data_IF_335686955430
#
_entry.id   IF_335686955430
#
_cell.length_a   1.000
_cell.length_b   1.000
_cell.length_c   1.000
_cell.angle_alpha   90.00
_cell.angle_beta   90.00
_cell.angle_gamma   90.00
#
_symmetry.space_group_name_H-M   'P 1'
#
loop_
_entity.id
_entity.type
_entity.pdbx_description
1 polymer ?
#
# COMPACT_ATOMS: atom_id res chain seq x y z
N UNK A 1 -18.30 -20.15 22.01
CA UNK A 1 -19.16 -19.56 22.24
C UNK A 1 -19.67 -19.00 20.60
N UNK A 2 -21.14 -18.34 20.68
CA UNK A 2 -21.57 -17.93 19.63
C UNK A 2 -20.74 -16.32 18.79
N UNK A 3 -20.77 -16.27 17.80
CA UNK A 3 -20.36 -15.77 17.01
C UNK A 3 -20.73 -13.93 17.66
N UNK A 4 -22.19 -14.17 17.84
CA UNK A 4 -23.33 -13.14 18.20
C UNK A 4 -22.54 -12.67 19.70
N UNK A 5 -22.37 -13.57 20.52
CA UNK A 5 -22.26 -13.13 22.24
C UNK A 5 -20.87 -12.62 22.05
N UNK A 6 -19.78 -13.47 21.16
CA UNK A 6 -18.29 -12.68 21.46
C UNK A 6 -18.69 -10.92 20.77
N UNK A 7 -19.68 -10.85 19.79
CA UNK A 7 -19.61 -9.76 19.21
C UNK A 7 -20.20 -8.85 20.60
N UNK A 8 -20.90 -8.87 21.12
CA UNK A 8 -21.38 -8.02 22.31
C UNK A 8 -20.28 -7.87 23.12
N UNK A 9 -19.13 -8.75 23.78
CA UNK A 9 -18.53 -8.68 24.52
C UNK A 9 -17.14 -7.54 23.76
N UNK A 10 -17.31 -7.23 22.63
CA UNK A 10 -16.91 -6.75 21.90
C UNK A 10 -16.53 -5.53 21.35
N UNK A 11 -18.28 -5.35 21.68
CA UNK A 11 -19.20 -3.95 21.67
C UNK A 11 -18.22 -3.02 23.28
N UNK A 12 -18.57 -4.17 24.25
CA UNK A 12 -18.21 -3.38 25.44
C UNK A 12 -16.82 -3.34 25.43
N UNK A 13 -15.97 -3.47 24.43
CA UNK A 13 -14.56 -3.01 24.85
C UNK A 13 -14.05 -1.82 23.50
N UNK A 14 -12.99 -1.30 24.77
CA UNK A 14 -12.74 0.44 23.73
C UNK A 14 -12.09 0.39 22.51
N UNK A 15 -11.38 -1.09 21.95
CA UNK A 15 -10.71 -1.25 21.43
C UNK A 15 -9.90 -3.23 20.99
N UNK A 16 -9.23 -3.50 19.88
CA UNK A 16 -8.68 -4.75 19.73
C UNK A 16 -7.58 -4.74 20.03
N UNK A 17 -6.49 -5.43 20.71
CA UNK A 17 -5.24 -5.55 20.25
C UNK A 17 -5.02 -6.69 19.95
N UNK A 18 -3.40 -7.06 19.33
CA UNK A 18 -3.35 -8.31 19.03
C UNK A 18 -1.43 -8.26 19.79
N UNK A 19 -1.13 -7.24 20.18
CA UNK A 19 0.49 -6.69 20.69
C UNK A 19 0.24 -6.60 22.33
N UNK A 20 0.47 -7.55 22.97
CA UNK A 20 0.79 -7.86 24.58
C UNK A 20 1.58 -6.70 25.07
N UNK A 21 2.50 -5.61 24.30
CA UNK A 21 3.24 -4.54 24.54
C UNK A 21 2.49 -3.44 24.95
N UNK A 22 1.26 -3.21 23.78
CA UNK A 22 0.10 -2.27 23.32
C UNK A 22 -1.51 -2.74 23.68
N UNK A 23 -1.58 -3.07 25.01
CA UNK A 23 -2.67 -2.82 25.74
C UNK A 23 -3.57 -1.70 25.85
N UNK A 24 -4.02 -1.07 25.54
CA UNK A 24 -5.31 -0.10 25.59
C UNK A 24 -5.91 -0.30 26.46
N UNK A 25 -6.25 0.34 27.58
CA UNK A 25 -7.33 0.18 28.97
C UNK A 25 -8.80 -0.35 28.63
N UNK A 26 -9.49 -1.15 29.10
CA UNK A 26 -10.56 -1.99 28.56
C UNK A 26 -10.71 -2.67 27.50
N UNK A 27 -9.06 -2.91 26.81
CA UNK A 27 -9.03 -3.47 24.90
C UNK A 27 -9.42 -4.87 24.98
N UNK A 28 -10.14 -5.81 23.93
CA UNK A 28 -9.84 -6.74 23.73
C UNK A 28 -8.71 -7.45 23.00
N UNK A 29 -7.73 -7.72 23.77
CA UNK A 29 -6.66 -8.82 23.17
C UNK A 29 -7.44 -10.09 22.58
N UNK A 30 -6.62 -10.55 21.60
CA UNK A 30 -6.77 -11.56 20.69
C UNK A 30 -5.38 -12.24 20.12
N UNK A 31 -4.98 -13.28 20.83
CA UNK A 31 -3.76 -13.80 20.79
C UNK A 31 -3.44 -14.74 19.70
N UNK A 32 -2.75 -13.91 18.79
CA UNK A 32 -2.29 -14.53 17.42
C UNK A 32 -1.35 -14.94 17.94
N UNK A 33 -1.41 -16.63 16.72
CA UNK A 33 0.60 -17.35 16.53
C UNK A 33 0.73 -16.93 15.56
N UNK A 34 2.06 -16.43 15.70
CA UNK A 34 3.52 -16.80 14.04
C UNK A 34 4.21 -17.50 14.31
N UNK A 35 5.17 -18.06 13.36
CA UNK A 35 6.23 -18.45 12.76
C UNK A 35 6.58 -19.06 14.51
N UNK A 36 7.29 -17.65 15.10
CA UNK A 36 8.03 -17.90 16.09
C UNK A 36 7.60 -17.46 17.34
N UNK A 37 6.43 -17.45 17.35
CA UNK A 37 5.99 -17.07 18.88
C UNK A 37 4.47 -17.09 19.20
N UNK A 38 3.70 -17.52 20.13
CA UNK A 38 2.55 -17.71 20.39
C UNK A 38 1.81 -17.30 21.48
N UNK A 39 0.96 -16.49 21.08
CA UNK A 39 0.49 -15.03 21.69
C UNK A 39 -0.56 -15.64 23.02
N UNK A 40 -0.90 -17.01 22.97
CA UNK A 40 -1.53 -17.65 24.05
C UNK A 40 -0.69 -17.60 25.43
N UNK A 41 0.48 -17.43 25.49
CA UNK A 41 1.07 -17.22 26.25
C UNK A 41 1.27 -16.02 26.77
N UNK A 42 1.15 -15.06 26.50
CA UNK A 42 0.73 -13.38 26.37
C UNK A 42 -0.41 -12.89 26.81
N UNK A 43 -1.39 -13.80 27.16
CA UNK A 43 -2.83 -13.30 27.57
C UNK A 43 -2.99 -13.00 28.79
N UNK A 44 -2.29 -13.60 29.98
CA UNK A 44 -2.53 -13.19 31.45
C UNK A 44 -1.70 -11.87 31.20
N UNK A 45 -0.90 -11.36 30.42
CA UNK A 45 -0.13 -10.26 30.25
C UNK A 45 -0.46 -9.06 29.73
N UNK A 46 -1.54 -9.22 28.84
CA UNK A 46 -2.51 -8.56 28.29
C UNK A 46 -3.84 -8.29 29.36
N UNK A 47 -4.34 -8.93 30.32
CA UNK A 47 -5.43 -8.60 31.22
C UNK A 47 -4.97 -8.10 32.40
N UNK A 48 -3.30 -8.12 32.74
CA UNK A 48 -2.91 -7.51 33.96
C UNK A 48 -2.58 -5.90 33.38
N UNK A 49 -2.28 -6.08 31.72
CA UNK A 49 -1.67 -4.65 31.39
C UNK A 49 -3.20 -3.76 30.95
N UNK A 50 -4.52 -4.18 30.94
CA UNK A 50 -5.42 -3.27 30.92
C UNK A 50 -6.70 -3.79 30.37
N UNK A 51 -6.24 -4.83 29.33
CA UNK A 51 -7.07 -5.42 28.16
C UNK A 51 -8.70 -6.02 29.19
N UNK A 52 -9.67 -5.97 28.95
CA UNK A 52 -10.81 -6.52 29.38
C UNK A 52 -11.15 -7.55 29.42
N UNK A 53 -11.03 -8.31 28.35
CA UNK A 53 -11.19 -10.03 28.13
C UNK A 53 -9.49 -10.37 27.02
N UNK A 54 -9.36 -11.48 27.17
CA UNK A 54 -8.45 -12.28 26.18
C UNK A 54 -9.04 -13.20 25.25
N UNK A 55 -9.24 -12.92 24.16
CA UNK A 55 -9.63 -14.36 23.41
C UNK A 55 -8.30 -15.25 22.97
N UNK A 56 -8.38 -16.70 23.10
CA UNK A 56 -7.37 -17.36 23.48
C UNK A 56 -7.68 -18.76 22.58
N UNK A 57 -6.73 -19.78 21.74
CA UNK A 57 -7.53 -21.01 21.63
C UNK A 57 -6.82 -22.53 21.93
N UNK A 58 -5.97 -21.48 23.11
CA UNK A 58 -5.03 -23.26 24.04
C UNK A 58 -5.58 -22.61 25.53
N UNK A 59 -6.22 -23.91 26.16
CA UNK A 59 -6.81 -23.71 27.08
C UNK A 59 -5.83 -23.45 28.34
N UNK A 60 -5.00 -24.69 28.45
CA UNK A 60 -3.78 -23.79 29.19
C UNK A 60 -2.94 -23.10 29.51
N UNK A 61 -3.55 -21.82 29.01
CA UNK A 61 -2.59 -20.63 29.35
C UNK A 61 -4.30 -19.79 29.97
N UNK A 62 -5.47 -20.51 29.92
CA UNK A 62 -6.59 -19.61 30.86
C UNK A 62 -6.09 -19.92 32.39
N UNK A 63 -6.54 -18.82 32.95
CA UNK A 63 -6.20 -19.00 34.54
C UNK A 63 -8.16 -19.82 35.14
N UNK A 64 -7.95 -20.90 35.44
CA UNK A 64 -9.30 -21.28 36.53
C UNK A 64 -10.23 -20.38 37.12
N UNK A 65 -11.03 -20.32 36.78
CA UNK A 65 -12.19 -19.47 37.16
C UNK A 65 -12.16 -18.00 36.57
N UNK A 66 -11.36 -17.48 35.79
CA UNK A 66 -11.35 -15.54 35.55
C UNK A 66 -11.77 -16.23 34.23
N UNK A 67 -13.20 -15.71 34.25
CA UNK A 67 -14.41 -15.16 33.15
C UNK A 67 -13.75 -13.84 31.85
N UNK A 68 -12.46 -13.70 32.01
CA UNK A 68 -12.34 -12.92 30.77
C UNK A 68 -10.93 -13.43 30.27
N UNK A 69 -10.51 -14.63 29.84
CA UNK A 69 -10.37 -15.68 29.47
C UNK A 69 -11.56 -15.92 28.27
N UNK A 70 -12.04 -15.96 26.80
CA UNK A 70 -12.63 -15.89 25.77
C UNK A 70 -11.62 -17.68 25.08
N UNK A 71 -12.12 -18.71 25.26
CA UNK A 71 -11.66 -20.01 24.61
C UNK A 71 -12.55 -19.94 23.25
N UNK A 72 -11.63 -20.22 21.82
CA UNK A 72 -12.22 -20.35 20.94
C UNK A 72 -10.99 -21.81 19.67
N UNK A 73 -11.94 -22.01 18.88
CA UNK A 73 -10.83 -23.09 18.19
C UNK A 73 -9.88 -22.39 17.60
N UNK A 74 -9.68 -21.17 17.21
CA UNK A 74 -8.30 -20.83 16.23
C UNK A 74 -8.98 -19.04 16.55
N UNK A 75 -8.42 -18.56 16.92
CA UNK A 75 -7.95 -16.95 17.39
C UNK A 75 -8.18 -16.12 16.02
N UNK A 76 -7.48 -16.25 15.17
CA UNK A 76 -7.15 -15.62 13.54
C UNK A 76 -8.37 -15.70 12.98
N UNK A 77 -8.63 -17.23 12.69
CA UNK A 77 -10.72 -17.25 12.27
C UNK A 77 -11.21 -16.91 13.18
N UNK A 78 -11.28 -16.65 14.54
CA UNK A 78 -12.47 -15.73 15.07
C UNK A 78 -12.24 -14.25 14.80
N UNK A 79 -10.97 -13.98 14.68
CA UNK A 79 -10.96 -12.17 14.80
C UNK A 79 -11.29 -11.87 13.14
N UNK A 80 -11.21 -12.74 11.83
CA UNK A 80 -11.74 -12.54 10.87
C UNK A 80 -13.31 -12.78 10.74
N UNK A 81 -13.50 -13.57 11.18
CA UNK A 81 -15.33 -13.76 11.66
C UNK A 81 -15.66 -12.45 12.23
N UNK A 82 -14.89 -12.25 13.23
CA UNK A 82 -15.86 -11.12 14.00
C UNK A 82 -15.14 -9.43 13.38
N UNK A 83 -14.87 -9.57 12.45
CA UNK A 83 -14.13 -7.82 11.84
C UNK A 83 -15.55 -7.95 10.73
N UNK A 84 -15.79 -9.25 9.85
CA UNK A 84 -17.00 -9.19 8.95
C UNK A 84 -18.36 -9.20 9.22
N UNK A 85 -18.45 -9.61 10.76
CA UNK A 85 -19.78 -9.65 11.36
C UNK A 85 -19.50 -8.25 11.74
N UNK A 86 -18.83 -7.56 12.16
CA UNK A 86 -18.76 -6.23 12.68
C UNK A 86 -19.53 -5.08 11.69
N UNK A 87 -18.66 -5.25 10.85
CA UNK A 87 -18.50 -4.52 9.34
C UNK A 87 -19.86 -5.24 8.67
N UNK A 88 -20.65 -5.73 8.60
CA UNK A 88 -22.11 -6.44 7.94
C UNK A 88 -22.44 -5.11 9.26
N UNK A 89 -22.58 -5.63 10.93
CA UNK A 89 -23.72 -4.90 11.34
C UNK A 89 -23.94 -3.11 11.43
N UNK A 90 -22.44 -2.94 11.26
CA UNK A 90 -22.23 -1.09 11.06
C UNK A 90 -23.29 -0.44 8.78
N UNK A 91 -23.30 -1.78 8.55
CA UNK A 91 -23.49 -1.32 6.59
C UNK A 91 -22.34 -0.41 6.10
N UNK A 92 -21.25 -0.09 7.03
CA UNK A 92 -20.48 1.16 6.46
C UNK A 92 -20.23 0.52 4.80
N UNK A 93 -20.22 1.25 3.85
CA UNK A 93 -19.88 1.08 2.19
C UNK A 93 -18.23 0.62 2.42
N UNK A 94 -17.61 -0.31 1.82
CA UNK A 94 -16.30 -0.49 1.64
C UNK A 94 -15.77 -0.49 0.25
N UNK A 95 -14.97 0.69 0.03
CA UNK A 95 -13.77 0.24 -1.16
C UNK A 95 -12.65 -0.23 -1.74
N UNK A 96 -12.60 -1.29 -1.66
CA UNK A 96 -11.67 -2.51 -2.04
C UNK A 96 -10.33 -1.77 -2.82
N UNK A 97 -8.97 -2.14 -2.37
CA UNK A 97 -8.27 -1.28 -2.99
C UNK A 97 -7.02 -2.85 -3.23
N UNK A 98 -6.88 -2.86 -4.53
CA UNK A 98 -5.82 -3.99 -5.01
C UNK A 98 -4.86 -3.44 -5.92
N UNK A 99 -3.49 -3.74 -6.02
CA UNK A 99 -2.68 -3.80 -7.75
C UNK A 99 -1.31 -4.14 -7.19
N UNK A 100 -0.35 -4.21 -8.55
CA UNK A 100 1.17 -4.09 -8.00
C UNK A 100 1.68 -3.55 -7.43
N UNK A 101 1.67 -1.82 -7.90
CA UNK A 101 2.16 -0.84 -7.43
C UNK A 101 1.12 -0.05 -6.95
N UNK A 102 1.25 0.99 -6.40
CA UNK A 102 1.12 2.40 -6.08
C UNK A 102 -0.57 2.17 -5.01
N UNK A 103 -0.76 1.39 -4.45
CA UNK A 103 -2.05 0.52 -3.40
C UNK A 103 -1.78 1.53 -2.51
N UNK A 104 -0.83 1.98 -1.60
CA UNK A 104 -0.70 2.43 -0.41
C UNK A 104 -1.13 4.33 -1.14
N UNK A 105 -0.25 4.61 -2.02
CA UNK A 105 -0.59 5.86 -2.38
C UNK A 105 -2.04 6.51 -2.61
N UNK A 106 -2.56 5.38 -3.68
CA UNK A 106 -3.73 5.55 -4.13
C UNK A 106 -4.44 5.73 -2.93
N UNK A 107 -4.39 4.79 -1.86
CA UNK A 107 -5.62 4.40 -0.77
C UNK A 107 -5.39 6.16 0.27
N UNK A 108 -4.13 6.63 0.13
CA UNK A 108 -3.93 7.75 1.19
C UNK A 108 -4.60 8.94 -0.01
N UNK A 109 -4.61 8.90 -1.50
CA UNK A 109 -4.82 9.88 -1.99
C UNK A 109 -6.39 10.16 -1.99
N UNK A 110 -6.75 8.64 -1.88
CA UNK A 110 -8.55 8.39 -1.59
C UNK A 110 -8.71 9.08 -0.38
N UNK A 111 -8.09 8.56 0.81
CA UNK A 111 -8.58 9.08 2.08
C UNK A 111 -8.24 10.21 2.37
N UNK A 112 -7.44 11.21 1.62
CA UNK A 112 -7.20 12.82 1.66
C UNK A 112 -8.53 13.39 1.10
N UNK A 113 -9.19 13.03 0.14
CA UNK A 113 -9.80 13.46 -0.61
C UNK A 113 -11.07 13.18 0.18
N UNK A 114 -11.78 11.92 -0.07
CA UNK A 114 -12.94 11.43 0.91
C UNK A 114 -13.36 12.25 2.44
N UNK A 115 -12.18 12.06 2.84
CA UNK A 115 -12.44 12.91 3.99
C UNK A 115 -12.89 14.47 4.53
N UNK A 116 -12.71 15.46 2.86
CA UNK A 116 -13.07 16.66 2.95
C UNK A 116 -14.76 16.63 3.18
N UNK A 117 -15.43 15.38 3.12
CA UNK A 117 -16.85 15.55 2.88
C UNK A 117 -17.59 14.39 3.67
N UNK A 118 -16.62 13.23 4.45
CA UNK A 118 -17.15 12.39 5.18
C UNK A 118 -16.40 11.38 6.18
N UNK A 119 -16.80 10.47 6.81
CA UNK A 119 -16.09 10.59 8.13
C UNK A 119 -15.81 9.05 7.41
N UNK A 120 -14.47 9.05 6.87
CA UNK A 120 -13.61 7.41 6.52
C UNK A 120 -12.96 6.99 7.15
N UNK A 121 -13.09 5.73 7.58
CA UNK A 121 -12.22 4.76 8.10
C UNK A 121 -11.06 4.16 6.33
N UNK A 122 -9.76 4.27 7.27
CA UNK A 122 -8.96 4.01 6.26
C UNK A 122 -7.57 2.78 6.81
N UNK A 123 -7.25 1.79 5.73
CA UNK A 123 -5.94 0.90 6.03
C UNK A 123 -4.51 1.87 6.62
N UNK A 124 -4.62 1.46 8.02
CA UNK A 124 -2.64 2.56 8.34
C UNK A 124 -1.40 1.48 8.10
N UNK A 125 -0.48 2.27 7.70
CA UNK A 125 0.40 1.73 7.31
C UNK A 125 0.33 0.75 6.03
N UNK A 126 0.78 -0.60 6.39
CA UNK A 126 0.81 -1.65 5.34
C UNK A 126 -0.26 -3.24 5.86
N UNK A 127 -1.25 -2.92 6.83
CA UNK A 127 -2.50 -3.45 7.51
C UNK A 127 -3.51 -4.31 6.08
N UNK A 128 -2.57 -4.68 5.56
CA UNK A 128 -3.32 -5.11 3.83
C UNK A 128 -3.41 -6.70 3.73
N UNK A 129 -3.05 -7.30 4.46
CA UNK A 129 -3.29 -8.84 4.48
C UNK A 129 -4.28 -9.28 5.50
N UNK A 130 -4.34 -11.16 5.77
CA UNK A 130 -5.02 -11.59 6.62
C UNK A 130 -5.13 -11.55 8.04
N UNK A 131 -4.49 -10.78 8.65
CA UNK A 131 -4.53 -9.67 9.73
C UNK A 131 -5.17 -8.41 9.66
N UNK A 132 -4.07 -7.57 8.96
CA UNK A 132 -4.16 -6.64 8.77
C UNK A 132 -5.40 -5.87 8.17
N UNK A 133 -6.20 -6.55 7.32
CA UNK A 133 -7.37 -6.11 7.14
C UNK A 133 -8.84 -6.14 7.97
N UNK A 134 -8.77 -7.72 8.89
CA UNK A 134 -9.39 -7.93 10.06
C UNK A 134 -8.99 -6.59 10.84
N UNK A 135 -7.84 -6.58 11.25
CA UNK A 135 -7.66 -5.12 12.29
C UNK A 135 -8.39 -4.20 11.97
N UNK A 136 -8.34 -3.27 10.90
CA UNK A 136 -8.75 -2.40 9.82
C UNK A 136 -10.27 -2.07 10.37
N UNK A 137 -11.06 -3.17 9.88
CA UNK A 137 -12.46 -3.39 9.78
C UNK A 137 -12.77 -3.53 11.06
N UNK A 138 -12.42 -4.27 12.45
CA UNK A 138 -12.55 -3.83 13.93
C UNK A 138 -12.26 -2.23 14.31
N UNK A 139 -12.03 -1.25 13.55
CA UNK A 139 -11.80 0.19 13.68
C UNK A 139 -13.24 0.83 13.45
N UNK A 140 -14.06 0.20 12.66
CA UNK A 140 -15.17 0.41 12.31
C UNK A 140 -15.85 1.14 13.30
N UNK A 141 -16.75 2.31 13.32
CA UNK A 141 -17.78 2.75 14.23
C UNK A 141 -18.65 3.46 13.46
N UNK A 142 -19.90 3.70 14.52
CA UNK A 142 -21.23 4.16 13.54
C UNK A 142 -21.36 5.25 12.35
N UNK A 143 -20.31 6.31 13.14
CA UNK A 143 -19.62 7.22 12.61
C UNK A 143 -19.07 7.33 11.10
N UNK A 144 -19.00 6.40 10.90
CA UNK A 144 -17.88 6.05 9.29
C UNK A 144 -18.53 5.72 8.75
N UNK A 145 -19.00 6.58 7.63
CA UNK A 145 -19.91 6.62 5.96
C UNK A 145 -19.20 5.58 5.30
N UNK A 146 -17.87 5.71 5.08
CA UNK A 146 -16.88 5.13 4.42
C UNK A 146 -15.90 4.40 4.64
N UNK A 147 -15.11 3.26 4.28
CA UNK A 147 -14.19 2.27 4.68
C UNK A 147 -13.24 1.85 3.42
N UNK A 148 -12.12 2.48 3.25
CA UNK A 148 -10.67 2.74 2.12
C UNK A 148 -9.99 1.36 2.46
N UNK A 149 -9.97 -0.01 2.28
CA UNK A 149 -9.76 -0.86 2.50
C UNK A 149 -8.26 -1.92 1.90
N UNK A 150 -7.22 -1.50 1.66
CA UNK A 150 -6.24 -1.66 0.99
C UNK A 150 -6.46 -3.89 1.21
N UNK A 151 -5.80 -4.29 -0.02
CA UNK A 151 -5.57 -5.66 0.15
C UNK A 151 -4.52 -6.20 -1.00
N UNK A 152 -3.26 -6.33 0.09
CA UNK A 152 -2.47 -7.08 -0.75
C UNK A 152 -2.27 -8.52 -0.87
N UNK A 153 -1.72 -8.81 -1.90
CA UNK A 153 -1.06 -10.66 -2.45
C UNK A 153 -0.23 -10.62 -2.51
N UNK A 154 0.52 -11.78 -2.17
CA UNK A 154 1.84 -12.32 -3.06
C UNK A 154 1.66 -13.67 -3.41
N UNK A 155 0.57 -14.52 -3.01
CA UNK A 155 -0.39 -15.36 -3.57
C UNK A 155 -1.48 -15.59 -4.37
N UNK A 156 -1.96 -16.65 -4.94
CA UNK A 156 -2.83 -16.89 -5.69
C UNK A 156 -4.09 -17.16 -4.54
N UNK A 157 -5.54 -16.30 -4.78
CA UNK A 157 -6.64 -16.95 -3.88
C UNK A 157 -6.84 -16.10 -2.44
N UNK A 158 -5.24 -15.22 -2.14
CA UNK A 158 -5.73 -14.03 -0.92
C UNK A 158 -6.42 -12.98 -1.38
N UNK A 159 -6.72 -12.22 -2.60
CA UNK A 159 -7.37 -11.31 -2.80
C UNK A 159 -8.98 -11.93 -2.68
N UNK A 160 -9.10 -12.51 -3.02
CA UNK A 160 -10.52 -14.12 -2.97
C UNK A 160 -10.92 -13.77 -1.57
N UNK A 161 -9.86 -14.01 -0.72
CA UNK A 161 -9.80 -14.51 0.49
C UNK A 161 -10.33 -12.85 1.58
N UNK A 162 -9.60 -11.88 1.26
CA UNK A 162 -9.43 -10.44 1.66
C UNK A 162 -10.66 -10.02 1.20
N UNK A 163 -11.60 -10.26 0.66
CA UNK A 163 -12.41 -9.71 -0.21
C UNK A 163 -13.77 -10.52 0.59
N UNK A 164 -13.48 -11.56 0.96
CA UNK A 164 -14.72 -12.48 1.78
C UNK A 164 -14.77 -12.30 3.07
N UNK A 165 -13.95 -11.37 3.36
CA UNK A 165 -13.87 -10.75 4.95
C UNK A 165 -14.04 -9.35 4.77
N UNK A 166 -13.80 -8.73 3.87
CA UNK A 166 -14.01 -7.13 3.81
C UNK A 166 -15.17 -7.07 2.98
N UNK A 167 -15.79 -7.76 2.40
CA UNK A 167 -17.02 -7.55 1.20
C UNK A 167 -17.17 -6.46 0.57
N UNK A 168 -16.20 -5.76 -0.20
CA UNK A 168 -16.27 -4.58 -1.13
C UNK A 168 -17.51 -4.20 -1.47
N UNK A 169 -18.20 -3.09 -1.25
CA UNK A 169 -19.29 -2.50 -2.44
C UNK A 169 -18.69 -1.40 -3.05
N UNK A 170 -17.69 -1.09 -3.45
CA UNK A 170 -16.85 -0.46 -4.66
C UNK A 170 -15.47 -1.17 -4.69
N UNK A 171 -14.82 -1.12 -5.82
CA UNK A 171 -13.38 -1.77 -5.74
C UNK A 171 -12.39 -0.83 -7.22
N UNK A 172 -11.46 -1.15 -6.69
CA UNK A 172 -10.25 -0.69 -7.91
C UNK A 172 -9.57 -1.39 -7.72
N UNK A 173 -8.47 -1.97 -9.05
CA UNK A 173 -7.12 -2.44 -9.09
C UNK A 173 -6.53 -1.20 -9.90
N UNK A 174 -5.28 -0.72 -9.24
CA UNK A 174 -4.60 0.44 -8.90
C UNK A 174 -3.43 0.27 -10.53
N UNK A 175 -2.79 -1.07 -10.59
CA UNK A 175 -2.41 -1.65 -11.71
C UNK A 175 -2.17 -2.76 -11.71
N UNK A 176 -1.50 -3.82 -12.40
CA UNK A 176 -0.70 -4.95 -12.59
C UNK A 176 0.56 -5.00 -13.30
N UNK A 177 1.77 -5.52 -12.22
CA UNK A 177 2.99 -5.09 -13.33
C UNK A 177 3.63 -6.63 -12.84
N UNK A 178 5.04 -6.87 -13.11
CA UNK A 178 5.36 -7.98 -12.58
C UNK A 178 6.71 -7.72 -10.88
N UNK A 179 5.72 -8.29 -9.93
CA UNK A 179 6.27 -8.31 -8.98
C UNK A 179 5.24 -9.59 -8.46
N UNK A 180 6.18 -9.91 -7.23
CA UNK A 180 6.08 -11.04 -6.50
C UNK A 180 6.35 -12.62 -7.58
N UNK A 181 6.99 -12.94 -8.47
CA UNK A 181 6.67 -13.35 -9.32
C UNK A 181 6.91 -15.06 -8.77
N UNK A 182 7.38 -15.46 -7.93
CA UNK A 182 7.89 -16.30 -7.15
C UNK A 182 6.66 -16.73 -6.65
N UNK A 183 6.12 -16.06 -5.84
CA UNK A 183 4.72 -16.33 -5.18
C UNK A 183 3.36 -16.50 -6.28
N UNK A 184 3.23 -16.00 -7.44
CA UNK A 184 2.17 -15.63 -8.38
C UNK A 184 2.82 -16.83 -9.94
N UNK A 185 3.99 -17.48 -9.68
CA UNK A 185 4.29 -18.34 -10.75
C UNK A 185 4.97 -17.16 -11.82
N UNK A 186 3.99 -16.44 -12.45
CA UNK A 186 3.79 -15.60 -14.10
C UNK A 186 2.99 -14.22 -13.80
N UNK A 187 3.61 -13.35 -14.79
CA UNK A 187 2.95 -12.26 -14.86
C UNK A 187 1.05 -12.50 -14.86
N UNK A 188 0.89 -13.42 -15.64
CA UNK A 188 -0.83 -13.79 -15.76
C UNK A 188 -1.19 -14.44 -14.33
N UNK A 189 -0.30 -14.65 -13.82
CA UNK A 189 -0.69 -15.09 -12.31
C UNK A 189 -0.43 -13.98 -11.51
N UNK A 190 0.03 -12.96 -11.46
CA UNK A 190 -0.29 -11.80 -11.20
C UNK A 190 -1.70 -11.19 -11.16
N UNK A 191 -2.16 -10.72 -12.74
CA UNK A 191 -2.98 -10.60 -13.28
C UNK A 191 -4.26 -11.00 -12.88
N UNK A 192 -4.13 -12.42 -12.64
CA UNK A 192 -5.47 -13.09 -12.54
C UNK A 192 -6.12 -12.51 -11.13
N UNK A 193 -4.87 -12.99 -9.92
CA UNK A 193 -5.18 -13.08 -8.79
C UNK A 193 -5.36 -11.24 -8.56
N UNK A 194 -5.01 -10.42 -8.79
CA UNK A 194 -5.80 -8.89 -8.71
C UNK A 194 -6.62 -8.84 -9.32
N UNK A 195 -7.01 -9.83 -10.06
CA UNK A 195 -8.54 -9.64 -10.93
C UNK A 195 -9.50 -10.73 -9.96
N UNK A 196 -9.06 -11.09 -8.93
CA UNK A 196 -9.75 -12.04 -7.89
C UNK A 196 -10.70 -10.63 -7.35
N UNK A 197 -10.21 -9.32 -7.20
CA UNK A 197 -11.53 -8.43 -7.03
C UNK A 197 -12.46 -8.08 -7.95
N UNK A 198 -12.28 -8.06 -8.82
CA UNK A 198 -13.19 -7.81 -10.10
C UNK A 198 -14.16 -8.87 -10.46
N UNK A 199 -13.59 -10.29 -9.95
CA UNK A 199 -14.59 -11.38 -9.63
C UNK A 199 -15.16 -11.54 -8.65
N UNK A 200 -14.85 -10.64 -7.66
CA UNK A 200 -15.93 -10.38 -6.16
C UNK A 200 -16.80 -9.60 -6.71
N UNK A 201 -16.98 -8.16 -7.59
CA UNK A 201 -17.49 -7.34 -7.50
C UNK A 201 -18.25 -7.73 -8.72
N UNK A 202 -18.32 -8.32 -9.68
CA UNK A 202 -18.57 -9.17 -10.97
C UNK A 202 -19.90 -9.26 -9.82
N UNK A 203 -19.91 -10.69 -8.89
CA UNK A 203 -20.63 -11.45 -8.60
C UNK A 203 -21.85 -10.41 -7.63
N UNK A 204 -21.21 -9.58 -6.87
CA UNK A 204 -22.52 -8.70 -6.17
C UNK A 204 -22.77 -7.52 -7.01
N UNK A 205 -22.85 -7.33 -8.44
CA UNK A 205 -22.88 -6.23 -9.34
C UNK A 205 -22.94 -5.06 -8.69
N UNK A 206 -21.28 -4.91 -8.42
CA UNK A 206 -20.76 -3.86 -7.76
C UNK A 206 -19.79 -2.69 -8.19
N UNK A 207 -19.98 -1.59 -8.21
CA UNK A 207 -18.91 -0.91 -8.46
C UNK A 207 -17.70 -0.73 -9.01
N UNK A 208 -17.04 -0.61 -9.82
CA UNK A 208 -15.78 -1.00 -10.40
C UNK A 208 -15.37 0.34 -11.24
N UNK A 209 -14.27 1.17 -10.10
CA UNK A 209 -13.21 2.29 -10.89
C UNK A 209 -12.05 1.65 -11.50
N UNK A 210 -11.92 2.05 -12.88
CA UNK A 210 -10.78 1.43 -13.83
C UNK A 210 -10.17 2.50 -14.30
N UNK A 211 -8.65 2.49 -14.06
CA UNK A 211 -8.09 2.89 -15.33
C UNK A 211 -7.94 2.48 -16.73
N UNK A 212 -8.81 3.26 -17.50
CA UNK A 212 -8.63 2.80 -19.14
C UNK A 212 -7.76 3.20 -19.87
N UNK A 213 -6.79 3.28 -19.58
CA UNK A 213 -6.07 3.32 -20.74
C UNK A 213 -4.79 2.37 -19.96
N UNK A 214 -4.95 1.35 -19.07
CA UNK A 214 -4.53 0.20 -18.77
C UNK A 214 -5.02 -1.12 -19.58
N UNK A 215 -4.60 -1.35 -20.41
CA UNK A 215 -5.42 -2.61 -21.71
C UNK A 215 -5.53 -3.90 -20.35
N UNK A 216 -4.77 -4.50 -19.67
CA UNK A 216 -4.51 -5.63 -18.42
C UNK A 216 -5.69 -5.49 -18.00
N UNK A 217 -6.09 -4.02 -17.83
CA UNK A 217 -7.21 -4.07 -16.28
C UNK A 217 -8.48 -3.82 -17.58
N UNK A 218 -8.95 -3.46 -18.60
CA UNK A 218 -9.68 -3.57 -19.70
C UNK A 218 -9.88 -4.86 -19.56
N UNK A 219 -9.00 -5.60 -19.85
CA UNK A 219 -9.18 -7.04 -20.62
C UNK A 219 -9.69 -8.00 -19.57
N UNK A 220 -10.03 -7.70 -18.60
CA UNK A 220 -10.50 -8.23 -17.65
C UNK A 220 -11.99 -8.19 -16.75
N UNK A 221 -12.35 -7.13 -17.32
CA UNK A 221 -13.25 -5.53 -16.81
C UNK A 221 -14.46 -5.94 -17.37
N UNK A 222 -14.94 -6.95 -17.94
CA UNK A 222 -15.92 -7.73 -19.16
C UNK A 222 -17.01 -8.03 -18.05
N UNK A 223 -18.72 -7.38 -17.72
CA UNK A 223 -19.69 -7.92 -17.01
C UNK A 223 -19.57 -6.81 -15.56
N UNK A 224 -18.40 -6.29 -15.69
CA UNK A 224 -18.55 -5.15 -14.55
C UNK A 224 -19.42 -3.32 -14.71
N UNK A 225 -19.60 -3.48 -13.76
CA UNK A 225 -20.47 -2.01 -13.47
C UNK A 225 -19.19 -0.77 -13.53
N UNK A 226 -18.70 -0.22 -14.69
CA UNK A 226 -17.76 0.59 -14.41
C UNK A 226 -17.52 2.03 -14.82
N UNK A 227 -16.86 2.87 -13.72
CA UNK A 227 -16.68 4.37 -13.65
C UNK A 227 -15.27 4.57 -13.82
N UNK A 228 -14.56 5.00 -15.30
CA UNK A 228 -13.38 4.78 -15.83
C UNK A 228 -12.63 6.34 -16.00
N UNK A 229 -11.40 6.17 -15.63
CA UNK A 229 -10.33 7.34 -15.82
C UNK A 229 -9.37 7.62 -16.61
N UNK A 230 -8.91 8.02 -17.26
CA UNK A 230 -7.15 8.50 -18.13
C UNK A 230 -7.62 9.40 -18.42
N UNK A 231 -7.01 9.28 -19.38
CA UNK A 231 -6.74 10.42 -20.66
C UNK A 231 -7.38 10.90 -21.56
N UNK A 232 -8.39 10.17 -21.93
CA UNK A 232 -9.38 10.63 -22.96
C UNK A 232 -10.56 11.02 -22.80
N UNK A 233 -11.18 12.15 -23.70
CA UNK A 233 -11.85 12.88 -23.41
C UNK A 233 -13.26 12.55 -22.69
N UNK A 234 -14.11 11.71 -23.29
CA UNK A 234 -15.11 11.43 -22.96
C UNK A 234 -15.54 10.17 -21.19
N UNK A 235 -14.20 10.20 -20.79
CA UNK A 235 -14.30 9.32 -19.57
C UNK A 235 -14.74 10.18 -18.17
N UNK A 236 -15.29 9.46 -17.40
CA UNK A 236 -15.66 10.03 -16.30
C UNK A 236 -15.40 11.06 -15.35
N UNK A 237 -13.56 10.87 -15.98
CA UNK A 237 -12.97 12.17 -14.64
C UNK A 237 -11.81 11.80 -15.99
N UNK A 238 -11.19 12.91 -16.81
CA UNK A 238 -10.05 12.74 -17.94
C UNK A 238 -8.74 14.08 -17.30
N UNK A 239 -7.67 13.58 -17.57
CA UNK A 239 -6.99 14.76 -17.20
C UNK A 239 -5.46 14.35 -18.51
N UNK A 240 -4.44 15.17 -18.25
CA UNK A 240 -3.00 15.19 -18.48
C UNK A 240 -2.09 16.21 -18.16
N UNK A 241 -1.02 15.22 -18.02
CA UNK A 241 0.03 15.54 -17.26
C UNK A 241 0.48 16.91 -18.05
N UNK A 242 0.42 18.16 -17.34
CA UNK A 242 1.48 19.67 -17.27
C UNK A 242 2.18 19.85 -17.01
N UNK A 243 3.62 18.90 -16.05
CA UNK A 243 4.86 19.43 -15.36
C UNK A 243 4.80 17.72 -14.55
N UNK A 244 6.74 17.82 -14.09
CA UNK A 244 6.39 16.77 -13.33
C UNK A 244 7.84 17.01 -12.48
N UNK A 245 8.30 17.89 -12.58
CA UNK A 245 10.15 18.31 -12.24
C UNK A 245 9.94 19.54 -11.30
N UNK A 246 10.38 19.32 -9.75
CA UNK A 246 10.38 18.04 -9.23
C UNK A 246 9.03 17.38 -8.97
N UNK A 247 7.98 18.23 -8.74
CA UNK A 247 6.51 17.60 -8.39
C UNK A 247 5.60 17.36 -9.43
N UNK A 248 4.45 16.31 -9.73
CA UNK A 248 3.70 16.39 -10.47
C UNK A 248 2.60 17.33 -10.54
N UNK A 249 2.36 17.76 -12.01
CA UNK A 249 1.74 18.94 -11.64
C UNK A 249 0.60 18.03 -13.47
N UNK A 250 -0.72 18.42 -13.26
CA UNK A 250 -1.41 17.79 -13.93
C UNK A 250 -2.89 19.16 -14.44
N UNK A 251 -3.73 18.59 -15.00
CA UNK A 251 -4.79 19.21 -15.34
C UNK A 251 -6.09 17.79 -15.43
N UNK A 252 -7.11 17.97 -15.10
CA UNK A 252 -8.42 16.92 -15.52
C UNK A 252 -9.57 17.67 -14.98
N UNK A 253 -10.62 16.90 -16.02
CA UNK A 253 -12.42 17.98 -15.76
C UNK A 253 -12.87 16.59 -15.53
N UNK A 254 -14.07 16.46 -15.18
CA UNK A 254 -15.21 15.37 -15.06
C UNK A 254 -16.51 15.50 -16.37
N UNK A 255 -16.17 14.46 -17.31
CA UNK A 255 -16.51 14.59 -18.47
C UNK A 255 -15.97 15.29 -19.53
N UNK A 256 -16.15 15.32 -20.50
CA UNK A 256 -16.17 16.37 -21.70
C UNK A 256 -16.28 17.59 -21.35
N UNK A 257 -17.32 18.11 -21.34
CA UNK A 257 -17.93 19.72 -20.88
C UNK A 257 -17.31 20.09 -19.60
N UNK A 258 -16.62 19.10 -18.89
CA UNK A 258 -16.66 19.61 -17.43
C UNK A 258 -15.55 20.51 -17.26
N UNK A 259 -15.58 21.86 -16.04
CA UNK A 259 -14.69 22.84 -15.87
C UNK A 259 -13.20 22.19 -15.84
N UNK A 260 -12.34 22.74 -16.57
CA UNK A 260 -10.93 22.73 -16.09
C UNK A 260 -10.30 22.79 -14.80
N UNK A 261 -10.01 22.02 -13.82
CA UNK A 261 -9.42 21.94 -13.29
C UNK A 261 -7.28 22.13 -13.31
N UNK A 262 -6.48 22.60 -12.01
CA UNK A 262 -5.33 22.38 -12.47
C UNK A 262 -4.91 22.20 -10.67
N UNK A 263 -4.12 21.41 -10.69
CA UNK A 263 -3.13 20.71 -9.57
C UNK A 263 -1.82 20.55 -9.79
N UNK A 264 -1.53 21.26 -8.69
CA UNK A 264 0.18 21.22 -8.17
C UNK A 264 0.74 20.00 -6.58
N UNK A 265 0.68 19.21 -6.92
CA UNK A 265 1.14 18.15 -5.99
C UNK A 265 2.53 17.89 -5.56
N UNK A 266 2.83 17.29 -4.05
CA UNK A 266 3.32 17.25 -3.37
C UNK A 266 4.70 15.88 -4.40
N UNK A 267 3.92 15.16 -5.24
CA UNK A 267 4.12 13.88 -5.18
C UNK A 267 4.91 13.58 -6.61
N UNK A 268 6.19 12.90 -6.46
CA UNK A 268 7.61 12.59 -7.81
C UNK A 268 6.91 11.62 -8.06
N UNK A 269 6.95 11.96 -10.05
CA UNK A 269 7.03 10.86 -10.99
C UNK A 269 5.32 11.07 -11.32
N UNK A 270 5.51 10.60 -12.87
CA UNK A 270 4.19 10.64 -13.18
C UNK A 270 3.48 9.81 -13.46
N UNK A 271 4.26 8.24 -12.83
CA UNK A 271 3.39 7.30 -12.89
C UNK A 271 2.31 7.37 -11.08
N UNK A 272 2.56 8.14 -10.35
CA UNK A 272 1.54 8.53 -9.96
C UNK A 272 0.00 9.91 -9.92
N UNK A 273 0.39 9.97 -11.79
CA UNK A 273 -1.04 10.56 -12.14
C UNK A 273 -2.42 9.66 -12.05
N UNK A 274 -2.06 8.31 -12.34
CA UNK A 274 -3.23 7.77 -12.36
C UNK A 274 -3.73 7.45 -10.99
N UNK A 275 -2.45 7.54 -10.15
CA UNK A 275 -3.07 7.45 -8.36
C UNK A 275 -4.24 8.53 -8.11
N UNK A 276 -3.80 9.53 -8.98
CA UNK A 276 -4.25 10.85 -8.24
C UNK A 276 -5.34 11.22 -9.15
N UNK A 277 -5.68 10.61 -10.75
CA UNK A 277 -6.94 10.61 -10.80
C UNK A 277 -7.83 9.70 -10.34
N UNK A 278 -7.72 8.73 -10.06
CA UNK A 278 -8.75 7.72 -9.28
C UNK A 278 -8.88 8.10 -8.08
N UNK A 279 -8.58 8.77 -7.18
CA UNK A 279 -8.91 9.76 -6.57
C UNK A 279 -9.82 10.80 -6.62
N UNK A 280 -9.63 11.73 -7.74
CA UNK A 280 -10.53 12.48 -7.90
C UNK A 280 -11.48 12.14 -8.48
N UNK A 281 -11.62 10.41 -9.15
CA UNK A 281 -12.94 10.11 -9.44
C UNK A 281 -13.25 9.69 -8.41
N UNK A 282 -13.06 9.03 -7.25
CA UNK A 282 -14.00 8.44 -6.66
C UNK A 282 -14.11 9.78 -5.66
N UNK A 283 -13.50 10.95 -5.42
CA UNK A 283 -13.92 12.04 -4.71
C UNK A 283 -15.43 12.29 -5.07
N UNK A 284 -15.39 12.61 -6.86
CA UNK A 284 -16.14 13.10 -7.29
C UNK A 284 -17.62 12.13 -7.53
N UNK A 285 -17.47 10.90 -7.66
CA UNK A 285 -18.51 9.67 -7.34
C UNK A 285 -19.25 9.61 -6.05
N UNK A 286 -18.46 10.16 -4.93
CA UNK A 286 -19.15 10.12 -3.62
C UNK A 286 -19.28 11.76 -3.17
N UNK A 287 -19.58 12.66 -4.43
CA UNK A 287 -19.71 14.24 -4.18
C UNK A 287 -18.91 14.88 -3.35
N UNK A 288 -17.46 14.67 -3.47
CA UNK A 288 -16.54 15.90 -2.91
C UNK A 288 -17.17 16.44 -3.65
N UNK A 289 -16.59 18.04 -3.48
CA UNK A 289 -16.51 19.35 -4.18
C UNK A 289 -15.48 19.48 -5.22
N UNK A 290 -15.23 19.58 -6.33
CA UNK A 290 -14.15 19.59 -6.79
C UNK A 290 -12.83 20.67 -6.10
N UNK A 291 -13.02 21.62 -5.93
CA UNK A 291 -12.18 22.48 -5.56
C UNK A 291 -11.74 22.25 -4.19
N UNK A 292 -12.37 21.17 -3.44
CA UNK A 292 -11.92 20.29 -2.14
C UNK A 292 -11.44 19.09 -2.29
N UNK A 293 -10.89 18.30 -3.89
CA UNK A 293 -10.45 17.46 -4.36
C UNK A 293 -8.71 17.95 -4.38
N UNK A 294 -8.86 19.55 -5.72
CA UNK A 294 -7.79 19.75 -6.11
C UNK A 294 -6.58 20.09 -4.22
N UNK A 295 -7.49 20.94 -3.44
CA UNK A 295 -6.93 21.55 -2.02
C UNK A 295 -6.17 19.83 -1.56
N UNK A 296 -7.08 18.91 -1.46
CA UNK A 296 -6.51 17.87 -0.85
C UNK A 296 -5.31 16.74 -1.67
N UNK A 297 -5.72 17.08 -2.84
CA UNK A 297 -4.60 16.71 -3.54
C UNK A 297 -3.20 17.33 -3.55
N UNK A 298 -3.05 18.99 -3.28
CA UNK A 298 -1.91 19.80 -3.42
C UNK A 298 -1.17 19.89 -2.53
N UNK A 299 -2.54 19.41 -1.13
CA UNK A 299 -1.61 19.44 0.28
C UNK A 299 -1.29 18.12 0.51
N UNK A 300 -1.53 17.08 0.01
CA UNK A 300 -0.92 15.76 -0.03
C UNK A 300 0.47 15.64 -0.03
N UNK A 301 1.02 15.19 1.66
CA UNK A 301 2.72 14.84 1.12
C UNK A 301 2.90 13.29 2.09
N UNK A 302 3.82 12.85 0.81
CA UNK A 302 3.82 11.70 0.75
C UNK A 302 4.39 10.81 2.14
N UNK A 303 4.56 10.31 2.88
CA UNK A 303 5.28 9.66 3.27
C UNK A 303 5.83 7.89 3.79
N UNK A 304 6.05 7.27 4.72
CA UNK A 304 6.56 5.93 4.69
C UNK A 304 7.74 5.49 3.58
N UNK A 305 8.47 6.20 3.01
CA UNK A 305 9.77 6.12 2.19
C UNK A 305 9.58 5.52 0.61
N UNK A 306 8.03 6.45 0.44
CA UNK A 306 6.96 5.91 -1.08
C UNK A 306 7.10 8.02 -1.69
N UNK A 307 8.56 7.91 -2.59
CA UNK A 307 8.68 8.89 -3.68
C UNK A 307 8.40 9.93 -2.89
N UNK A 308 9.47 10.18 -1.32
CA UNK A 308 9.07 11.46 -0.85
C UNK A 308 10.16 12.38 -1.04
N UNK A 309 10.14 13.65 -1.37
CA UNK A 309 11.00 14.36 -1.34
C UNK A 309 11.75 15.02 0.01
N UNK A 310 13.12 14.70 0.02
CA UNK A 310 13.69 15.42 1.81
C UNK A 310 15.14 16.51 1.11
N UNK A 311 14.89 17.43 1.55
CA UNK A 311 15.94 18.17 1.39
C UNK A 311 16.97 18.03 2.65
N UNK A 312 18.28 17.81 2.90
CA UNK A 312 19.16 17.37 3.27
C UNK A 312 20.64 18.83 3.68
N UNK A 313 21.29 19.11 4.19
CA UNK A 313 22.22 20.12 4.19
C UNK A 313 22.85 20.03 2.61
N UNK A 314 23.28 18.89 2.69
CA UNK A 314 24.16 18.47 1.48
C UNK A 314 23.79 18.44 0.04
N UNK A 315 22.13 17.51 0.31
CA UNK A 315 21.37 16.80 -0.75
C UNK A 315 19.99 17.28 -1.01
N UNK A 316 19.82 16.61 -2.50
CA UNK A 316 18.04 16.58 -1.95
C UNK A 316 18.07 15.22 -2.47
N UNK A 317 17.18 14.57 -2.14
CA UNK A 317 17.00 13.22 -1.92
C UNK A 317 15.42 12.83 -1.88
N UNK A 318 15.29 11.86 -2.86
CA UNK A 318 14.06 11.04 -3.37
C UNK A 318 13.95 9.40 -2.81
N UNK A 319 13.02 9.77 -1.56
CA UNK A 319 13.33 8.51 -1.01
C UNK A 319 12.12 7.19 -1.07
N UNK A 320 12.51 6.40 -2.13
CA UNK A 320 11.32 5.28 -2.76
C UNK A 320 12.18 4.02 -1.76
N UNK A 321 11.99 4.15 -0.83
CA UNK A 321 12.64 3.01 -0.45
C UNK A 321 12.33 1.92 0.45
N UNK A 322 10.53 1.92 0.10
CA UNK A 322 9.28 0.94 0.78
C UNK A 322 9.34 -0.63 0.19
N UNK A 323 9.47 -0.68 -0.75
CA UNK A 323 9.79 -1.80 -1.77
C UNK A 323 10.02 -1.43 -3.26
N UNK A 324 10.08 -2.40 -3.97
CA UNK A 324 10.72 -2.29 -5.38
C UNK A 324 10.78 -3.65 -5.85
N UNK A 325 10.21 -3.33 -7.41
CA UNK A 325 10.05 -4.58 -8.29
C UNK A 325 10.16 -4.10 -9.66
N UNK A 326 10.58 -4.94 -10.54
CA UNK A 326 10.90 -4.41 -11.98
C UNK A 326 10.08 -3.38 -12.82
N UNK A 327 8.81 -3.60 -12.56
CA UNK A 327 8.33 -2.16 -12.96
C UNK A 327 8.33 -0.88 -12.31
N UNK A 328 8.37 -0.76 -11.03
CA UNK A 328 8.24 0.66 -9.85
C UNK A 328 9.26 0.70 -10.18
N UNK A 329 10.71 -0.23 -10.16
CA UNK A 329 12.08 0.63 -10.56
C UNK A 329 12.35 1.24 -11.53
N UNK A 330 11.92 0.65 -12.44
CA UNK A 330 12.10 0.92 -14.27
C UNK A 330 11.67 2.68 -14.19
N UNK A 331 9.84 2.13 -13.97
CA UNK A 331 9.20 3.74 -13.71
C UNK A 331 9.96 5.29 -12.85
N UNK A 332 10.46 4.31 -12.02
CA UNK A 332 11.24 5.49 -10.86
C UNK A 332 12.90 6.11 -11.84
N UNK A 333 13.75 5.37 -12.52
CA UNK A 333 14.70 5.36 -13.37
C UNK A 333 14.18 6.30 -14.21
N UNK A 334 13.20 5.97 -14.87
CA UNK A 334 13.04 6.77 -16.09
C UNK A 334 12.35 8.20 -15.78
N UNK A 335 11.00 8.08 -15.11
CA UNK A 335 11.24 9.52 -14.35
C UNK A 335 12.32 10.23 -13.74
N UNK A 336 13.19 9.61 -12.94
CA UNK A 336 14.39 10.48 -12.22
C UNK A 336 15.49 10.57 -14.05
N UNK A 337 15.72 10.10 -14.96
CA UNK A 337 16.42 10.43 -15.86
C UNK A 337 15.83 11.67 -16.73
N UNK A 338 14.39 12.02 -16.27
CA UNK A 338 13.58 12.78 -17.31
C UNK A 338 13.99 14.26 -16.27
N UNK A 339 13.72 14.13 -15.09
CA UNK A 339 13.40 15.51 -14.31
C UNK A 339 14.91 16.05 -14.75
N UNK A 340 14.56 17.61 -14.63
CA UNK A 340 15.64 18.87 -14.68
C UNK A 340 16.31 19.07 -13.34
N UNK A 341 16.85 18.61 -13.14
CA UNK A 341 17.70 18.37 -11.83
C UNK A 341 19.36 18.58 -12.15
N UNK A 342 19.99 19.02 -11.00
CA UNK A 342 21.59 18.76 -11.32
C UNK A 342 22.02 17.52 -10.62
N UNK A 343 23.30 17.22 -11.32
CA UNK A 343 23.87 15.90 -10.89
C UNK A 343 22.97 14.82 -9.90
N UNK A 344 22.68 13.95 -10.88
CA UNK A 344 22.07 12.82 -10.68
C UNK A 344 22.80 11.60 -9.89
N UNK A 345 22.71 11.35 -8.76
CA UNK A 345 22.86 10.07 -8.29
C UNK A 345 21.82 8.73 -7.65
N UNK A 346 22.00 7.36 -8.31
CA UNK A 346 21.44 6.75 -7.50
C UNK A 346 22.12 5.56 -6.73
N UNK A 347 21.46 5.56 -5.79
CA UNK A 347 21.67 4.60 -4.40
C UNK A 347 20.39 3.61 -4.70
N UNK A 348 20.88 2.25 -5.35
CA UNK A 348 20.07 1.05 -5.77
C UNK A 348 20.00 -0.07 -4.97
N UNK A 349 19.51 -0.87 -4.18
CA UNK A 349 18.89 -2.08 -3.71
C UNK A 349 18.50 -2.87 -4.34
N UNK A 350 18.61 -4.50 -4.27
CA UNK A 350 17.88 -5.47 -4.75
C UNK A 350 16.66 -5.56 -4.84
N UNK A 351 15.96 -5.94 -5.97
CA UNK A 351 14.71 -6.50 -5.78
C UNK A 351 14.37 -8.30 -5.60
N UNK A 352 13.64 -8.15 -4.81
CA UNK A 352 13.07 -9.69 -3.94
C UNK A 352 12.34 -9.84 -4.43
N UNK A 353 11.93 -11.02 -4.31
CA UNK A 353 10.59 -11.86 -4.40
C UNK A 353 10.38 -12.15 -5.94
N UNK A 354 11.50 -12.34 -6.78
CA UNK A 354 11.50 -12.50 -8.01
C UNK A 354 12.10 -13.56 -8.43
N UNK A 355 12.55 -14.91 -8.14
CA UNK A 355 12.57 -16.36 -7.84
C UNK A 355 13.34 -16.87 -9.03
N UNK A 356 13.32 -17.43 -9.82
CA UNK A 356 14.30 -17.17 -11.17
C UNK A 356 14.56 -16.19 -11.93
N UNK A 357 13.45 -15.37 -12.13
CA UNK A 357 13.84 -14.07 -12.76
C UNK A 357 14.18 -13.15 -12.51
N UNK A 358 14.99 -13.54 -11.03
CA UNK A 358 16.06 -12.02 -10.72
C UNK A 358 17.22 -11.66 -11.42
N UNK A 359 18.23 -12.59 -11.35
CA UNK A 359 19.57 -12.17 -12.81
C UNK A 359 18.20 -11.26 -14.07
N UNK A 360 17.91 -11.80 -14.58
CA UNK A 360 17.63 -11.36 -15.70
C UNK A 360 16.76 -9.90 -15.54
N UNK A 361 15.76 -9.62 -14.47
CA UNK A 361 15.05 -8.11 -14.65
C UNK A 361 16.73 -7.48 -14.13
N UNK A 362 17.53 -7.99 -13.19
CA UNK A 362 18.49 -7.35 -12.07
C UNK A 362 19.58 -6.79 -13.59
N UNK A 363 19.65 -7.49 -14.26
CA UNK A 363 20.77 -7.13 -15.73
C UNK A 363 19.85 -6.35 -16.54
N UNK A 364 18.45 -6.12 -16.39
CA UNK A 364 17.59 -4.89 -17.19
C UNK A 364 17.94 -3.81 -17.22
N UNK A 365 17.50 -3.62 -15.36
CA UNK A 365 17.67 -2.18 -14.93
C UNK A 365 19.17 -1.56 -14.96
N UNK A 366 20.58 -2.39 -14.77
CA UNK A 366 22.05 -2.41 -15.19
C UNK A 366 21.89 -1.70 -16.56
N UNK A 367 21.60 -2.75 -17.72
CA UNK A 367 21.73 -2.29 -19.02
C UNK A 367 20.83 -0.88 -19.12
N UNK A 368 19.75 0.07 -18.87
CA UNK A 368 19.12 0.80 -18.52
C UNK A 368 19.89 1.80 -17.85
N UNK A 369 20.31 1.49 -17.24
CA UNK A 369 21.28 3.00 -15.96
C UNK A 369 22.60 2.85 -17.15
N UNK A 370 23.69 1.96 -17.66
CA UNK A 370 24.48 2.33 -18.37
C UNK A 370 24.04 3.11 -19.79
N UNK A 371 23.00 2.37 -20.44
CA UNK A 371 22.43 3.58 -21.08
C UNK A 371 21.89 5.37 -21.50
N UNK A 372 21.84 5.32 -19.65
CA UNK A 372 21.44 6.65 -19.07
C UNK A 372 22.88 7.45 -18.59
N UNK A 373 22.31 8.76 -18.29
CA UNK A 373 23.45 10.27 -17.69
C UNK A 373 23.63 10.42 -16.24
N UNK A 374 23.33 9.35 -16.06
CA UNK A 374 23.40 9.17 -14.17
C UNK A 374 24.73 9.46 -13.98
N UNK A 375 25.22 10.21 -12.82
CA UNK A 375 26.54 10.53 -12.73
C UNK A 375 27.34 9.52 -11.82
N UNK A 376 26.32 9.22 -10.61
CA UNK A 376 27.13 7.81 -9.53
C UNK A 376 25.96 7.41 -9.56
N UNK A 377 26.09 5.97 -9.18
CA UNK A 377 25.87 5.00 -9.34
C UNK A 377 25.76 4.29 -8.24
N UNK A 378 25.79 3.59 -7.39
CA UNK A 378 25.65 2.62 -6.16
C UNK A 378 24.88 1.66 -6.31
N UNK A 379 24.83 0.47 -6.04
CA UNK A 379 24.15 -0.65 -6.35
C UNK A 379 24.32 -1.69 -5.03
N UNK A 380 23.61 -2.49 -4.34
CA UNK A 380 23.05 -2.90 -3.21
C UNK A 380 22.97 -3.77 -3.06
N UNK A 381 23.40 -5.18 -2.64
CA UNK A 381 23.12 -6.29 -2.23
C UNK A 381 23.64 -7.45 -3.64
N UNK A 382 23.43 -8.60 -3.33
CA UNK A 382 23.88 -9.68 -4.29
C UNK A 382 23.35 -9.73 -5.89
N UNK A 383 22.06 -9.67 -5.88
CA UNK A 383 21.64 -9.73 -7.07
C UNK A 383 22.24 -8.92 -7.81
N UNK A 384 22.61 -7.34 -7.61
CA UNK A 384 23.13 -6.52 -8.42
C UNK A 384 24.90 -6.53 -8.82
N UNK A 385 25.12 -7.04 -7.31
CA UNK A 385 26.58 -7.54 -7.43
C UNK A 385 26.99 -8.36 -8.84
N UNK A 386 25.89 -9.82 -8.99
CA UNK A 386 26.79 -10.45 -9.94
C UNK A 386 25.84 -10.09 -11.01
N UNK A 387 25.46 -8.84 -11.31
CA UNK A 387 24.96 -8.56 -12.52
C UNK A 387 26.67 -8.10 -13.80
N UNK A 388 26.49 -8.03 -14.95
CA UNK A 388 27.40 -7.61 -15.96
C UNK A 388 27.22 -5.93 -15.69
N UNK A 389 28.11 -5.31 -15.22
CA UNK A 389 28.57 -4.29 -15.27
C UNK A 389 29.88 -3.91 -14.23
N UNK A 390 30.53 -2.18 -14.61
CA UNK A 390 31.84 -1.86 -13.62
C UNK A 390 31.13 -0.78 -13.02
N UNK A 391 29.70 -0.04 -12.02
CA UNK A 391 29.23 0.25 -11.52
C UNK A 391 29.67 -0.15 -10.06
N UNK A 392 30.03 1.01 -8.56
CA UNK A 392 30.48 0.71 -7.46
C UNK A 392 28.78 -0.10 -6.38
N UNK A 393 29.43 -1.22 -6.35
CA UNK A 393 28.98 -2.61 -5.45
C UNK A 393 28.69 -2.25 -3.96
N UNK A 394 28.08 -2.86 -3.15
CA UNK A 394 27.81 -2.90 -1.67
C UNK A 394 27.13 -4.20 -1.26
N UNK A 395 27.69 -4.73 -0.61
CA UNK A 395 27.07 -5.93 -0.05
C UNK A 395 26.11 -6.19 0.65
N UNK A 396 25.97 -5.06 1.58
CA UNK A 396 24.81 -4.64 2.09
C UNK A 396 24.80 -2.98 2.88
N UNK A 397 23.43 -2.51 2.84
CA UNK A 397 23.51 -1.35 3.75
C UNK A 397 24.58 -0.50 4.51
N UNK A 398 25.16 -1.18 5.13
CA UNK A 398 25.90 -1.21 6.41
C UNK A 398 27.35 -0.78 5.60
N UNK A 399 27.99 -1.26 4.67
CA UNK A 399 29.11 -1.04 3.70
C UNK A 399 28.80 0.42 3.18
N UNK A 400 27.72 0.67 2.74
CA UNK A 400 27.01 2.02 1.78
C UNK A 400 26.96 3.42 3.25
N UNK A 401 26.86 2.97 4.35
CA UNK A 401 26.87 3.69 5.55
C UNK A 401 28.15 4.19 6.08
N UNK A 402 29.12 3.61 6.02
CA UNK A 402 30.19 3.27 6.02
C UNK A 402 31.19 4.14 4.96
N UNK A 403 30.81 4.03 4.04
CA UNK A 403 31.36 5.04 3.05
C UNK A 403 31.00 6.20 2.89
N UNK A 404 29.45 6.13 3.25
CA UNK A 404 29.12 7.67 3.54
C UNK A 404 29.88 8.70 4.33
N UNK A 405 30.17 7.72 5.65
CA UNK A 405 30.51 8.74 6.54
C UNK A 405 32.52 9.02 6.80
N UNK A 406 33.10 7.96 5.65
CA UNK A 406 34.08 8.55 5.27
C UNK A 406 33.99 9.77 4.13
N UNK A 407 32.81 9.41 2.88
CA UNK A 407 33.40 10.25 1.30
C UNK A 407 31.57 10.70 1.25
N UNK A 408 31.45 11.39 2.20
CA UNK A 408 29.84 11.95 1.71
C UNK A 408 29.57 12.42 0.64
N UNK A 409 28.15 12.11 -0.66
CA UNK A 409 28.56 12.91 -2.25
C UNK A 409 28.06 14.25 -1.42
N UNK A 410 27.90 15.30 -2.33
CA UNK A 410 27.41 16.39 -1.88
C UNK A 410 27.02 17.52 -2.94
N UNK A 411 25.85 18.03 -3.12
CA UNK A 411 25.18 18.70 -4.23
C UNK A 411 24.53 18.04 -5.00
N UNK A 412 24.19 16.37 -4.85
CA UNK A 412 23.16 15.83 -5.67
C UNK A 412 21.99 15.51 -5.31
N UNK A 413 21.10 15.67 -6.42
CA UNK A 413 19.75 15.17 -6.10
C UNK A 413 19.98 13.56 -6.25
N UNK A 414 19.33 12.76 -5.38
CA UNK A 414 19.85 11.14 -4.71
C UNK A 414 18.40 10.47 -4.96
N UNK A 415 18.24 9.24 -5.78
CA UNK A 415 17.46 8.69 -6.09
C UNK A 415 17.67 7.46 -4.93
N UNK A 416 17.45 6.78 -4.24
CA UNK A 416 17.15 5.99 -3.01
C UNK A 416 16.05 4.66 -3.02
N UNK A 417 16.23 3.68 -4.13
CA UNK A 417 15.29 3.01 -3.76
C UNK A 417 15.86 1.56 -4.01
N UNK A 418 14.94 0.57 -3.04
CA UNK A 418 15.27 -0.99 -3.16
C UNK A 418 14.04 -1.94 -2.34
N UNK A 419 14.43 -2.95 -2.24
CA UNK A 419 12.93 -3.66 -1.33
C UNK A 419 13.40 -3.39 0.01
N UNK A 420 12.56 -3.38 1.02
CA UNK A 420 12.58 -2.81 2.23
C UNK A 420 13.74 -3.75 2.94
N UNK A 421 13.52 -5.04 2.77
CA UNK A 421 14.75 -6.08 3.36
C UNK A 421 16.15 -5.31 3.17
N UNK A 422 16.81 -4.75 1.96
CA UNK A 422 17.77 -4.20 1.89
C UNK A 422 17.95 -2.57 2.74
N UNK A 423 17.01 -2.59 3.93
CA UNK A 423 17.21 -0.86 4.50
C UNK A 423 17.33 0.00 4.05
N UNK A 424 17.62 0.26 2.64
CA UNK A 424 17.94 1.81 2.35
C UNK A 424 17.96 2.83 2.71
N UNK A 425 16.93 3.17 3.51
CA UNK A 425 16.00 4.18 4.18
C UNK A 425 17.05 4.48 5.38
N UNK A 426 18.03 3.70 5.77
CA UNK A 426 18.83 3.62 7.00
C UNK A 426 19.86 4.87 6.42
N UNK A 427 20.30 4.90 4.79
CA UNK A 427 21.83 5.78 4.30
C UNK A 427 20.70 7.58 4.50
N UNK A 428 19.73 7.29 4.73
CA UNK A 428 18.67 8.50 4.53
C UNK A 428 19.36 9.57 5.44
N UNK A 429 19.49 9.48 7.36
CA UNK A 429 20.58 10.14 7.87
C UNK A 429 22.17 10.64 8.16
N UNK A 430 22.73 9.86 7.36
CA UNK A 430 24.13 9.95 6.37
C UNK A 430 24.13 10.66 4.88
N UNK A 431 23.16 11.19 4.46
CA UNK A 431 23.21 12.16 3.20
C UNK A 431 22.89 13.55 2.94
#
# INVERSE_FOLDING_TARGET
MKLSALYQIFLDCQSVTTDSRNCPDGSLFIALKGESFNGNAFAKLALDSGCAFAIIDEIQYAIEGDQRYILVDDCLQTMQQLANYHRRQLGTRVIGITGTNGKTTTKELISSVLCQAHNVLYTLGNLNNHIGVPTTLLRLKPEHDLAVIEMGANHPGEIKFLCGIAEPDYGIITNVGKAHLEGFGSFEGVIKTKGELYDFLRKKDATTFIHHDNPYLMNISQGLNLISYGTEDDLYVNGRITGNSPYLAFEWKAGKDGELHQVCTQLIGEYNFPNALAAITIGRFFGVEAKKIDEALAEYTPQNNRSQLKKTEDNTLIIDAYNANPTSMMAALQNFQNMTVPHKMLILGDMRELGADSPAEHQKIVDYIKESDFEKVWLVGEQFATSEHSFKTYADVQEVIKDLQEDKPKGYTILIKGSNGIKLSSTVEFL
#
